data_IF_193269604392
#
_entry.id   IF_193269604392
#
_cell.length_a   1.000
_cell.length_b   1.000
_cell.length_c   1.000
_cell.angle_alpha   90.00
_cell.angle_beta   90.00
_cell.angle_gamma   90.00
#
_symmetry.space_group_name_H-M   'P 1'
#
loop_
_entity.id
_entity.type
_entity.pdbx_description
1 polymer ?
#
# COMPACT_ATOMS: atom_id res chain seq x y z
N UNK A 1 -5.32 -34.26 -1.81
CA UNK A 1 -6.04 -33.07 -1.37
C UNK A 1 -6.34 -31.96 -2.85
N UNK A 2 -7.09 -31.85 -3.65
CA UNK A 2 -7.40 -30.69 -4.52
C UNK A 2 -7.22 -29.51 -3.60
N UNK A 3 -6.02 -28.86 -3.88
CA UNK A 3 -5.90 -27.54 -3.38
C UNK A 3 -6.65 -27.05 -3.87
N UNK A 4 -7.42 -26.27 -3.16
CA UNK A 4 -8.45 -25.37 -3.14
C UNK A 4 -7.93 -24.26 -3.35
N UNK A 5 -8.07 -23.34 -4.97
CA UNK A 5 -7.98 -22.50 -5.24
C UNK A 5 -8.79 -21.19 -5.06
N UNK A 6 -7.74 -20.35 -4.35
CA UNK A 6 -8.49 -19.14 -3.69
C UNK A 6 -8.81 -17.66 -4.91
N UNK A 7 -10.38 -17.42 -4.79
CA UNK A 7 -10.86 -16.59 -6.23
C UNK A 7 -10.40 -15.27 -5.46
N UNK A 8 -9.96 -14.57 -6.49
CA UNK A 8 -9.57 -13.08 -5.99
C UNK A 8 -10.15 -11.99 -6.83
N UNK A 9 -10.55 -10.69 -6.32
CA UNK A 9 -11.01 -10.15 -6.97
C UNK A 9 -10.33 -8.32 -6.81
N UNK A 10 -10.03 -7.76 -8.10
CA UNK A 10 -9.13 -6.88 -8.03
C UNK A 10 -9.93 -4.95 -8.48
N UNK A 11 -10.61 -4.30 -7.57
CA UNK A 11 -10.99 -2.80 -7.55
C UNK A 11 -9.10 -2.06 -8.82
N UNK A 12 -9.35 -1.41 -9.30
CA UNK A 12 -8.40 -0.51 -9.84
C UNK A 12 -7.26 -1.20 -10.94
N UNK A 13 -8.38 -2.56 -11.59
CA UNK A 13 -7.53 -3.41 -12.65
C UNK A 13 -6.61 -2.83 -13.35
N UNK A 14 -7.04 -1.41 -13.99
CA UNK A 14 -6.40 -1.15 -15.04
C UNK A 14 -5.16 -0.05 -14.32
N UNK A 15 -4.82 0.25 -13.25
CA UNK A 15 -3.90 0.96 -12.60
C UNK A 15 -2.73 0.29 -12.55
N UNK A 16 -1.47 0.68 -12.38
CA UNK A 16 -0.16 0.18 -12.10
C UNK A 16 -0.35 -1.35 -11.36
N UNK A 17 -0.63 -1.01 -9.78
CA UNK A 17 -0.70 -1.82 -9.12
C UNK A 17 -1.70 -2.84 -9.41
N UNK A 18 -2.99 -2.87 -9.85
CA UNK A 18 -4.16 -3.67 -10.58
C UNK A 18 -3.43 -4.84 -11.66
N UNK A 19 -2.45 -4.26 -12.52
CA UNK A 19 -2.19 -4.53 -13.55
C UNK A 19 -1.07 -5.97 -12.96
N UNK A 20 0.23 -5.38 -12.06
CA UNK A 20 1.16 -6.13 -11.22
C UNK A 20 0.47 -6.98 -10.21
N UNK A 21 -0.77 -6.96 -10.01
CA UNK A 21 -1.47 -8.15 -8.95
C UNK A 21 -1.98 -9.23 -9.79
N UNK A 22 -3.00 -8.71 -10.81
CA UNK A 22 -3.26 -9.74 -12.00
C UNK A 22 -2.03 -10.48 -12.52
N UNK A 23 -0.74 -10.01 -12.66
CA UNK A 23 0.52 -11.10 -13.33
C UNK A 23 0.75 -12.08 -12.12
N UNK A 24 0.80 -11.51 -11.10
CA UNK A 24 0.97 -12.28 -9.94
C UNK A 24 -0.42 -13.75 -9.56
N UNK A 25 -1.13 -13.13 -9.83
CA UNK A 25 -2.41 -13.63 -10.09
C UNK A 25 -2.18 -15.05 -10.82
N UNK A 26 -1.87 -14.70 -12.21
CA UNK A 26 -1.87 -15.41 -13.36
C UNK A 26 -0.66 -16.46 -13.45
N UNK A 27 0.24 -16.01 -12.57
CA UNK A 27 1.31 -16.49 -12.35
C UNK A 27 1.20 -17.77 -11.06
N UNK A 28 0.56 -17.56 -10.54
CA UNK A 28 0.01 -18.06 -8.99
C UNK A 28 -0.90 -19.39 -9.32
N UNK A 29 -0.15 -20.69 -9.11
CA UNK A 29 -1.34 -21.82 -9.59
C UNK A 29 -2.10 -22.43 -8.56
N UNK A 30 -2.87 -21.34 -7.60
CA UNK A 30 -3.55 -21.63 -6.18
C UNK A 30 -4.69 -20.52 -6.55
N UNK A 31 -3.93 -19.48 -6.95
CA UNK A 31 -5.09 -18.33 -6.94
C UNK A 31 -5.58 -18.23 -8.58
N UNK A 32 -6.67 -17.48 -8.62
CA UNK A 32 -7.60 -17.49 -9.49
C UNK A 32 -8.34 -16.18 -9.69
N UNK A 33 -8.36 -15.07 -11.10
CA UNK A 33 -8.85 -14.06 -10.94
C UNK A 33 -10.13 -14.27 -11.42
N UNK A 34 -11.06 -13.75 -10.18
CA UNK A 34 -12.53 -14.14 -10.94
C UNK A 34 -13.38 -12.82 -11.06
N UNK A 35 -12.71 -11.58 -10.64
CA UNK A 35 -13.60 -10.36 -11.14
C UNK A 35 -12.19 -8.94 -11.02
N UNK A 36 -12.10 -8.54 -12.01
CA UNK A 36 -11.50 -6.97 -12.13
C UNK A 36 -12.72 -5.68 -12.31
N UNK A 37 -12.18 -4.75 -11.55
CA UNK A 37 -13.51 -3.05 -11.81
C UNK A 37 -12.32 -2.57 -11.54
N UNK A 38 -12.48 -1.72 -12.75
CA UNK A 38 -12.25 0.07 -12.43
C UNK A 38 -13.04 1.06 -12.53
N UNK A 39 -12.97 2.29 -12.74
CA UNK A 39 -13.60 3.44 -12.30
C UNK A 39 -14.39 3.73 -13.64
N UNK A 40 -15.96 3.96 -13.87
CA UNK A 40 -16.31 4.25 -15.02
C UNK A 40 -15.71 5.31 -15.78
N UNK A 41 -15.66 5.09 -17.10
CA UNK A 41 -15.36 6.14 -18.18
C UNK A 41 -14.43 5.31 -18.75
N UNK A 42 -13.36 4.87 -17.60
CA UNK A 42 -11.43 4.83 -18.65
C UNK A 42 -11.39 3.75 -19.47
N UNK A 43 -10.49 4.11 -20.23
CA UNK A 43 -10.91 3.23 -21.80
C UNK A 43 -10.70 1.79 -21.63
N UNK A 44 -10.25 0.83 -20.10
CA UNK A 44 -9.95 -0.03 -19.79
C UNK A 44 -11.31 -1.03 -19.75
N UNK A 45 -12.66 0.08 -19.40
CA UNK A 45 -13.79 -0.74 -19.33
C UNK A 45 -13.77 -1.26 -20.95
N UNK A 46 -14.60 -2.74 -20.57
CA UNK A 46 -14.56 -3.67 -21.62
C UNK A 46 -13.32 -4.61 -21.80
N UNK A 47 -11.97 -4.33 -21.92
CA UNK A 47 -11.23 -4.75 -22.10
C UNK A 47 -10.99 -6.34 -21.42
N UNK A 48 -10.31 -6.65 -21.72
CA UNK A 48 -9.85 -8.25 -21.05
C UNK A 48 -8.62 -8.08 -20.55
N UNK A 49 -8.28 -7.92 -18.80
CA UNK A 49 -7.60 -7.78 -17.68
C UNK A 49 -6.35 -8.44 -18.14
N UNK A 50 -6.17 -9.81 -18.54
CA UNK A 50 -4.86 -10.33 -18.54
C UNK A 50 -4.10 -9.70 -19.74
N UNK A 51 -4.55 -9.01 -20.97
CA UNK A 51 -4.54 -9.06 -22.20
C UNK A 51 -3.71 -7.40 -21.82
N UNK A 52 -4.51 -6.64 -20.92
CA UNK A 52 -4.51 -4.93 -20.33
C UNK A 52 -2.65 -5.63 -19.08
N UNK A 53 -2.62 -6.48 -18.44
CA UNK A 53 -2.11 -6.57 -17.39
C UNK A 53 -0.63 -7.10 -18.48
N UNK A 54 -0.54 -7.58 -19.54
CA UNK A 54 0.77 -8.21 -20.30
C UNK A 54 0.49 -9.75 -20.19
N UNK A 55 -0.38 -10.40 -19.29
CA UNK A 55 -0.03 -12.07 -19.42
C UNK A 55 -0.55 -12.70 -20.59
N UNK A 56 -1.23 -11.89 -21.71
CA UNK A 56 -2.53 -12.80 -22.37
C UNK A 56 -3.71 -12.86 -22.05
N UNK A 57 -4.65 -13.37 -22.89
CA UNK A 57 -5.88 -13.16 -22.42
C UNK A 57 -6.34 -14.55 -21.36
N UNK A 58 -7.33 -13.57 -20.33
CA UNK A 58 -7.47 -14.66 -19.27
C UNK A 58 -9.32 -14.69 -19.54
N UNK A 59 -9.71 -14.05 -20.11
CA UNK A 59 -11.01 -13.71 -19.94
C UNK A 59 -12.27 -13.30 -19.19
N UNK A 60 -11.54 -12.64 -18.13
CA UNK A 60 -11.88 -11.85 -16.96
C UNK A 60 -12.42 -10.20 -17.86
N UNK A 61 -13.09 -9.72 -18.02
CA UNK A 61 -13.18 -8.56 -18.62
C UNK A 61 -13.31 -7.45 -17.42
N UNK A 62 -12.80 -6.18 -17.79
CA UNK A 62 -12.60 -5.34 -16.54
C UNK A 62 -14.34 -4.39 -16.62
N UNK A 63 -14.71 -4.51 -15.86
CA UNK A 63 -16.47 -3.94 -15.82
C UNK A 63 -15.93 -2.64 -14.82
N UNK A 64 -17.12 -1.69 -14.91
CA UNK A 64 -17.22 -0.43 -13.90
C UNK A 64 -18.27 -1.14 -13.01
N UNK A 65 -18.85 -1.91 -12.91
CA UNK A 65 -19.88 -2.22 -11.96
C UNK A 65 -19.20 -3.11 -10.74
N UNK A 66 -18.38 -2.69 -9.16
CA UNK A 66 -17.80 -3.46 -8.31
C UNK A 66 -18.55 -4.12 -7.61
N UNK A 67 -19.89 -4.33 -7.94
CA UNK A 67 -20.46 -5.89 -7.04
C UNK A 67 -20.05 -6.81 -8.13
N UNK A 68 -19.34 -7.07 -9.11
CA UNK A 68 -18.80 -8.11 -9.86
C UNK A 68 -17.58 -8.56 -8.19
N UNK A 69 -17.28 -7.75 -7.71
CA UNK A 69 -16.54 -8.46 -6.51
C UNK A 69 -16.34 -9.42 -5.57
N UNK A 70 -17.91 -9.29 -5.26
CA UNK A 70 -18.52 -10.22 -4.06
C UNK A 70 -18.68 -11.35 -4.49
N UNK A 71 -17.84 -12.15 -5.90
CA UNK A 71 -17.87 -13.32 -6.53
C UNK A 71 -16.66 -13.67 -5.93
N UNK A 72 -15.58 -13.12 -5.09
CA UNK A 72 -14.00 -13.23 -4.73
C UNK A 72 -14.29 -13.77 -3.40
N UNK A 73 -13.25 -14.83 -3.02
CA UNK A 73 -13.35 -14.85 -2.01
C UNK A 73 -12.16 -14.15 -0.92
N UNK A 74 -10.90 -13.27 -1.75
CA UNK A 74 -10.34 -12.12 -1.32
C UNK A 74 -10.47 -10.78 -2.59
N UNK A 75 -10.29 -9.84 -1.83
CA UNK A 75 -10.44 -8.44 -2.57
C UNK A 75 -9.21 -7.88 -2.06
N UNK A 76 -8.31 -7.28 -2.89
CA UNK A 76 -7.17 -7.42 -3.17
C UNK A 76 -7.14 -5.58 -3.75
N UNK A 77 -7.25 -4.56 -2.35
CA UNK A 77 -7.51 -3.14 -2.74
C UNK A 77 -6.39 -2.40 -2.87
N UNK A 78 -5.51 -2.05 -3.91
CA UNK A 78 -4.64 -1.30 -3.81
C UNK A 78 -4.91 0.94 -4.86
N UNK A 79 -6.02 0.52 -4.43
CA UNK A 79 -6.68 1.65 -5.38
C UNK A 79 -6.22 3.48 -4.61
N UNK A 80 -7.59 4.28 -4.44
CA UNK A 80 -7.15 5.40 -3.89
C UNK A 80 -8.52 5.72 -2.32
N UNK A 81 -7.92 6.40 -1.66
CA UNK A 81 -8.70 6.63 -0.58
C UNK A 81 -9.95 6.65 -0.77
N UNK A 82 -10.40 7.49 -1.66
CA UNK A 82 -11.93 7.51 -2.24
C UNK A 82 -12.44 6.25 -2.77
N UNK A 83 -11.68 5.55 -3.31
CA UNK A 83 -12.09 4.50 -3.78
C UNK A 83 -12.14 3.32 -2.66
N UNK A 84 -11.39 2.88 -2.02
CA UNK A 84 -11.37 2.01 -0.65
C UNK A 84 -11.98 1.78 0.34
N UNK A 85 -13.17 2.96 0.49
CA UNK A 85 -14.24 2.44 1.45
C UNK A 85 -15.73 1.35 0.60
N UNK A 86 -15.72 1.86 -0.92
CA UNK A 86 -16.67 0.98 -1.36
C UNK A 86 -16.38 -0.84 -1.62
N UNK A 87 -14.69 -0.99 -1.87
CA UNK A 87 -14.83 -2.42 -1.89
C UNK A 87 -15.05 -2.94 0.02
N UNK A 88 -14.83 -2.49 0.53
CA UNK A 88 -14.84 -2.41 2.09
C UNK A 88 -16.72 -2.99 2.52
N UNK A 89 -17.36 -2.37 1.97
CA UNK A 89 -18.62 -2.45 1.93
C UNK A 89 -19.11 -3.58 1.54
N UNK A 90 -18.68 -4.16 -0.33
CA UNK A 90 -18.72 -4.99 -0.99
C UNK A 90 -18.53 -6.55 -0.26
N UNK A 91 -16.64 -6.62 0.42
CA UNK A 91 -16.66 -7.64 1.31
C UNK A 91 -17.68 -7.92 2.68
N UNK A 92 -17.97 -7.13 3.01
CA UNK A 92 -18.65 -6.90 4.94
C UNK A 92 -20.00 -7.54 3.74
N UNK A 93 -20.81 -7.47 3.13
CA UNK A 93 -21.88 -7.73 2.44
C UNK A 93 -22.11 -8.77 2.40
N UNK A 94 -20.80 -9.57 1.65
CA UNK A 94 -20.51 -10.78 0.82
C UNK A 94 -19.84 -11.80 1.26
N UNK A 95 -19.39 -11.40 2.93
CA UNK A 95 -18.83 -12.40 3.59
C UNK A 95 -17.37 -12.63 3.01
N UNK A 96 -16.95 -11.48 2.10
CA UNK A 96 -15.27 -11.89 1.44
C UNK A 96 -14.29 -11.17 2.15
N UNK A 97 -13.10 -11.76 2.09
CA UNK A 97 -12.28 -11.30 2.51
C UNK A 97 -11.26 -10.07 2.03
N UNK A 98 -10.72 -9.01 2.77
CA UNK A 98 -9.94 -7.57 2.22
C UNK A 98 -8.90 -7.95 2.78
N UNK A 99 -7.98 -7.37 1.66
CA UNK A 99 -6.42 -6.89 2.18
C UNK A 99 -6.73 -5.38 1.54
N UNK A 100 -6.09 -4.68 2.31
CA UNK A 100 -6.21 -3.11 1.66
C UNK A 100 -4.87 -2.75 1.60
N UNK A 101 -4.23 -2.10 0.75
CA UNK A 101 -2.53 -1.61 0.52
C UNK A 101 -3.06 -0.30 0.39
N UNK A 102 -3.84 0.42 -0.12
CA UNK A 102 -4.53 1.93 -0.15
C UNK A 102 -3.60 2.79 1.10
N UNK A 103 -2.69 3.87 0.67
CA UNK A 103 -2.47 5.01 1.36
C UNK A 103 -2.95 6.01 1.61
N UNK A 104 -3.17 6.92 2.82
CA UNK A 104 -3.98 8.12 2.92
C UNK A 104 -5.21 8.43 3.16
N UNK A 105 -5.56 7.35 3.79
CA UNK A 105 -7.18 6.95 4.25
C UNK A 105 -7.16 8.13 5.53
N UNK A 106 -8.45 8.44 5.54
CA UNK A 106 -8.97 9.56 6.33
C UNK A 106 -9.13 8.43 7.42
N UNK A 107 -9.32 9.19 8.97
CA UNK A 107 -10.10 8.56 10.41
C UNK A 107 -11.20 7.84 10.06
N UNK A 108 -12.15 8.81 9.05
CA UNK A 108 -13.24 8.20 9.09
C UNK A 108 -13.33 7.04 8.41
N UNK A 109 -12.53 6.92 7.10
CA UNK A 109 -12.01 5.83 6.50
C UNK A 109 -12.08 4.38 6.68
N UNK A 110 -10.62 4.58 7.83
CA UNK A 110 -9.94 3.62 8.85
C UNK A 110 -11.21 3.43 9.63
N UNK A 111 -11.88 4.04 10.42
CA UNK A 111 -12.73 3.63 11.24
C UNK A 111 -14.62 2.40 10.42
N UNK A 112 -14.64 3.08 9.15
CA UNK A 112 -15.13 2.05 8.18
C UNK A 112 -14.65 0.66 7.65
N UNK A 113 -13.39 0.91 7.63
CA UNK A 113 -12.01 -0.52 7.33
C UNK A 113 -12.45 -1.22 9.11
N UNK A 114 -12.63 -0.51 10.30
CA UNK A 114 -12.31 -1.34 11.09
C UNK A 114 -13.99 -1.69 11.73
N UNK A 115 -14.81 -1.33 11.37
CA UNK A 115 -16.22 -1.64 11.34
C UNK A 115 -16.76 -2.73 10.31
N UNK A 116 -16.22 -2.83 9.58
CA UNK A 116 -15.86 -4.19 8.24
C UNK A 116 -14.86 -5.30 8.77
N UNK A 117 -14.14 -4.91 9.70
CA UNK A 117 -13.56 -6.10 10.50
C UNK A 117 -13.87 -6.51 11.45
N UNK A 118 -15.44 -6.66 12.15
CA UNK A 118 -15.98 -7.32 12.58
C UNK A 118 -16.61 -8.43 12.11
N UNK A 119 -16.82 -8.38 10.74
CA UNK A 119 -17.08 -9.64 10.05
C UNK A 119 -16.53 -10.51 9.56
N UNK A 120 -15.52 -9.80 9.19
CA UNK A 120 -15.17 -10.40 8.01
C UNK A 120 -13.36 -10.20 8.32
N UNK A 121 -12.71 -10.92 7.67
CA UNK A 121 -11.26 -11.46 7.61
C UNK A 121 -10.50 -10.00 6.91
N UNK A 122 -10.10 -8.96 7.84
CA UNK A 122 -9.50 -7.82 6.75
C UNK A 122 -7.89 -7.45 7.31
N UNK A 123 -7.25 -7.47 5.99
CA UNK A 123 -5.83 -6.57 6.45
C UNK A 123 -5.60 -5.42 5.87
N UNK A 124 -5.28 -4.62 6.76
CA UNK A 124 -4.69 -3.15 6.48
C UNK A 124 -3.63 -3.01 6.63
N UNK A 125 -2.50 -2.46 5.53
CA UNK A 125 -1.28 -1.78 5.47
C UNK A 125 -0.81 -1.46 4.65
N UNK A 126 0.31 -0.02 4.88
CA UNK A 126 0.82 0.52 4.30
C UNK A 126 1.61 0.18 3.71
N UNK A 127 2.44 -0.66 3.64
CA UNK A 127 3.18 -1.66 3.06
C UNK A 127 3.08 -3.34 3.28
N UNK A 128 3.50 -3.83 2.34
CA UNK A 128 3.15 -5.29 2.28
C UNK A 128 5.02 -5.92 2.57
N UNK A 129 5.59 -4.83 2.50
CA UNK A 129 7.46 -5.97 2.17
C UNK A 129 7.46 -5.93 3.43
N UNK A 130 8.07 -7.31 3.61
CA UNK A 130 8.79 -8.01 4.94
C UNK A 130 10.20 -7.48 5.38
N UNK A 131 10.80 -7.02 4.08
CA UNK A 131 12.31 -6.24 4.46
C UNK A 131 11.75 -5.03 5.34
N UNK A 132 10.81 -4.12 4.61
CA UNK A 132 10.18 -2.89 5.88
C UNK A 132 9.88 -3.01 7.10
N UNK A 133 8.58 -4.09 7.08
CA UNK A 133 8.69 -4.37 8.88
C UNK A 133 9.82 -5.07 9.16
N UNK A 134 10.55 -6.19 8.79
CA UNK A 134 11.47 -6.18 9.60
C UNK A 134 12.40 -4.89 10.02
N UNK A 135 12.79 -3.67 8.94
CA UNK A 135 13.52 -2.90 9.21
C UNK A 135 12.85 -1.66 10.62
N UNK A 136 11.58 -1.56 10.23
CA UNK A 136 10.72 -1.00 10.81
C UNK A 136 10.89 -1.58 12.90
N UNK A 137 11.08 -2.50 13.08
CA UNK A 137 11.11 -3.78 14.26
C UNK A 137 12.93 -2.75 14.45
N UNK A 138 13.83 -3.16 13.83
CA UNK A 138 15.00 -2.89 14.11
C UNK A 138 15.49 -1.58 14.17
N UNK A 139 14.56 -0.55 13.64
CA UNK A 139 14.44 0.98 14.27
C UNK A 139 14.29 1.66 15.41
N UNK A 140 12.86 0.33 15.48
CA UNK A 140 12.41 0.62 17.01
C UNK A 140 13.36 0.22 17.84
N UNK A 141 14.18 -1.07 17.86
CA UNK A 141 15.23 -1.41 19.02
C UNK A 141 16.11 -0.57 19.06
N UNK A 142 17.04 0.33 18.02
CA UNK A 142 17.85 1.29 17.94
C UNK A 142 17.47 2.38 18.29
N UNK A 143 16.61 2.95 18.17
CA UNK A 143 15.85 4.15 18.82
C UNK A 143 15.85 3.89 20.28
N UNK A 144 15.32 2.71 20.71
CA UNK A 144 15.07 2.29 22.31
C UNK A 144 16.40 2.58 22.68
N UNK A 145 18.04 2.15 21.96
CA UNK A 145 19.34 2.39 22.72
C UNK A 145 19.91 3.44 22.54
N UNK A 146 19.54 4.03 21.43
CA UNK A 146 20.57 5.26 21.16
C UNK A 146 19.97 6.43 21.36
N UNK A 147 19.53 6.55 22.91
CA UNK A 147 18.25 7.88 23.18
C UNK A 147 18.91 9.08 23.11
N UNK A 148 19.96 9.32 23.89
CA UNK A 148 20.47 10.65 24.16
C UNK A 148 21.50 10.89 23.37
N UNK A 149 21.91 12.04 22.81
CA UNK A 149 23.33 12.07 21.42
C UNK A 149 22.74 12.05 20.21
N UNK A 150 21.82 11.46 20.28
CA UNK A 150 21.58 10.73 18.77
C UNK A 150 20.62 11.38 17.97
N UNK A 151 20.93 11.55 16.96
CA UNK A 151 19.55 12.32 16.14
C UNK A 151 18.97 11.29 15.29
N UNK A 152 17.56 11.37 14.79
CA UNK A 152 17.33 10.82 13.58
C UNK A 152 16.77 11.48 12.79
N UNK A 153 17.05 10.87 11.54
CA UNK A 153 16.43 11.90 10.23
C UNK A 153 15.89 11.21 9.36
N UNK A 154 14.58 10.55 8.26
CA UNK A 154 14.32 9.93 7.82
C UNK A 154 14.41 10.60 6.05
N UNK A 155 14.97 10.21 5.37
CA UNK A 155 15.21 10.98 3.97
C UNK A 155 14.09 9.83 3.24
N UNK A 156 13.34 10.37 2.23
CA UNK A 156 12.70 9.61 1.31
C UNK A 156 12.59 9.77 0.19
N UNK A 157 12.97 9.18 -1.10
CA UNK A 157 13.05 10.04 -2.45
C UNK A 157 11.83 8.86 -3.69
N UNK A 158 10.88 9.37 -3.70
CA UNK A 158 9.48 8.98 -4.86
C UNK A 158 9.85 9.75 -6.31
N UNK A 159 9.40 9.02 -7.44
CA UNK A 159 8.78 9.50 -8.50
C UNK A 159 7.96 10.71 -8.10
N UNK A 160 7.67 11.83 -9.14
CA UNK A 160 6.88 12.98 -9.47
C UNK A 160 5.74 12.88 -9.46
N UNK A 161 5.24 11.73 -9.42
CA UNK A 161 3.91 11.17 -9.08
C UNK A 161 3.43 10.85 -8.11
N UNK A 162 3.81 11.02 -7.26
CA UNK A 162 3.20 10.50 -5.81
C UNK A 162 3.25 12.06 -4.89
N UNK A 163 1.73 11.88 -4.79
CA UNK A 163 0.81 12.72 -4.49
C UNK A 163 1.10 13.21 -2.81
N UNK A 164 1.47 12.12 -1.94
CA UNK A 164 1.69 11.78 -0.51
C UNK A 164 3.15 12.25 -0.52
N UNK A 165 3.43 13.14 1.03
CA UNK A 165 4.28 13.36 1.31
C UNK A 165 4.31 13.94 2.82
N UNK A 166 5.01 13.56 3.97
CA UNK A 166 6.09 12.17 3.58
C UNK A 166 5.22 11.27 3.46
N UNK A 167 6.16 9.90 2.63
CA UNK A 167 5.39 8.26 1.97
C UNK A 167 4.95 7.54 3.47
N UNK A 168 3.66 6.94 3.00
CA UNK A 168 3.51 5.76 4.44
C UNK A 168 4.78 5.54 4.61
N UNK A 169 5.54 4.78 3.93
CA UNK A 169 6.83 4.00 4.54
C UNK A 169 7.21 4.78 5.02
N UNK A 170 7.39 6.33 5.12
CA UNK A 170 8.36 7.06 6.20
C UNK A 170 7.96 7.36 7.74
N UNK A 171 6.91 7.52 7.35
CA UNK A 171 5.78 7.95 8.13
C UNK A 171 6.38 6.56 9.33
N UNK A 172 5.88 5.22 8.58
CA UNK A 172 5.58 3.95 9.99
C UNK A 172 7.21 3.92 10.21
N UNK A 173 8.04 4.35 9.82
CA UNK A 173 9.37 3.95 10.11
C UNK A 173 9.44 5.03 11.06
N UNK A 174 8.90 6.68 11.27
CA UNK A 174 9.11 7.61 12.12
C UNK A 174 8.51 7.47 13.59
N UNK A 175 7.16 6.71 13.48
CA UNK A 175 6.38 6.04 14.24
C UNK A 175 6.98 4.47 15.18
N UNK A 176 7.96 4.31 14.59
CA UNK A 176 9.01 2.97 15.14
C UNK A 176 9.84 3.89 16.09
N UNK A 177 10.58 4.68 15.24
CA UNK A 177 11.41 5.42 15.93
C UNK A 177 11.25 5.73 17.51
N UNK A 178 9.89 6.61 17.20
CA UNK A 178 9.06 7.53 18.22
C UNK A 178 8.38 6.43 19.09
N UNK A 179 8.23 5.06 18.82
CA UNK A 179 7.44 4.34 19.83
C UNK A 179 8.69 3.32 21.06
N UNK A 180 10.09 3.48 19.86
CA UNK A 180 11.60 2.86 20.70
C UNK A 180 11.98 4.13 21.79
N UNK A 181 11.46 5.22 21.52
CA UNK A 181 11.95 6.31 22.16
C UNK A 181 10.94 6.51 23.35
N UNK A 182 9.81 5.95 23.42
CA UNK A 182 8.74 6.00 24.00
C UNK A 182 7.93 7.27 23.99
N UNK A 183 7.70 8.36 22.59
CA UNK A 183 7.26 8.91 22.83
C UNK A 183 6.44 9.09 21.43
N UNK A 184 5.50 10.29 21.23
CA UNK A 184 4.57 10.08 20.64
C UNK A 184 4.64 10.70 19.08
N UNK A 185 4.92 10.25 17.50
CA UNK A 185 5.21 11.06 16.42
C UNK A 185 5.30 12.36 16.05
N UNK A 186 3.90 12.78 16.28
CA UNK A 186 3.32 14.21 16.73
C UNK A 186 3.87 15.29 17.26
N UNK A 187 4.22 14.73 18.32
CA UNK A 187 4.96 15.80 19.20
C UNK A 187 6.43 15.82 19.12
N UNK A 188 7.19 15.16 18.43
CA UNK A 188 8.58 14.90 18.01
C UNK A 188 9.20 15.18 16.03
N UNK A 189 8.04 15.33 15.57
CA UNK A 189 8.30 15.37 14.07
C UNK A 189 8.45 16.75 13.67
N UNK A 190 9.83 16.93 13.31
CA UNK A 190 10.33 17.91 12.30
C UNK A 190 10.24 17.61 10.59
N UNK A 191 8.54 17.74 10.14
CA UNK A 191 8.54 18.16 8.75
C UNK A 191 9.34 19.77 7.93
N UNK A 192 9.26 20.43 8.61
CA UNK A 192 9.76 21.75 7.56
C UNK A 192 10.51 22.49 8.22
N UNK A 193 11.85 22.77 7.41
CA UNK A 193 12.80 23.48 7.68
C UNK A 193 12.86 24.42 6.35
N UNK A 194 13.01 25.51 6.79
CA UNK A 194 12.60 26.70 5.62
C UNK A 194 13.24 28.01 6.78
N UNK A 195 14.54 28.28 5.74
CA UNK A 195 14.42 29.74 6.41
C UNK A 195 15.33 29.50 7.58
N UNK A 196 15.80 30.55 8.53
CA UNK A 196 16.79 30.51 9.89
C UNK A 196 15.85 29.78 10.57
N UNK A 197 15.85 28.21 10.89
CA UNK A 197 15.15 27.77 11.60
C UNK A 197 16.12 27.76 13.01
N UNK A 198 17.41 28.37 13.22
CA UNK A 198 17.73 27.75 14.44
C UNK A 198 18.55 26.53 14.52
N UNK A 199 19.06 26.16 15.33
CA UNK A 199 19.61 25.26 15.47
C UNK A 199 18.07 23.57 15.62
N UNK A 200 19.26 22.37 15.64
CA UNK A 200 17.81 21.22 15.15
C UNK A 200 17.64 21.04 17.04
N UNK A 201 16.24 20.58 17.02
CA UNK A 201 15.75 20.23 18.64
C UNK A 201 16.29 19.12 18.77
N UNK A 202 16.94 18.68 20.13
CA UNK A 202 17.01 17.84 21.05
C UNK A 202 16.14 16.71 20.69
N UNK A 203 16.10 15.05 20.01
CA UNK A 203 14.55 14.36 20.62
C UNK A 203 13.57 14.38 19.38
N UNK A 204 13.68 15.55 18.05
CA UNK A 204 13.17 15.55 17.15
C UNK A 204 13.63 14.28 16.38
N UNK A 205 11.95 13.85 14.88
CA UNK A 205 12.70 13.16 14.37
C UNK A 205 12.76 14.30 12.97
N UNK A 206 13.69 14.06 12.37
CA UNK A 206 13.14 14.96 11.27
C UNK A 206 13.34 13.82 9.56
N UNK A 207 12.47 14.98 8.47
CA UNK A 207 11.64 14.14 7.43
C UNK A 207 12.00 15.03 6.47
N UNK A 208 13.20 14.29 5.72
CA UNK A 208 13.31 15.04 3.77
C UNK A 208 12.41 14.30 2.99
N UNK A 209 12.17 14.93 2.18
CA UNK A 209 11.32 14.77 1.06
C UNK A 209 11.44 14.95 -0.40
N UNK A 210 12.36 13.80 -1.15
CA UNK A 210 12.42 14.46 -2.52
C UNK A 210 11.05 13.42 -3.26
N UNK A 211 11.52 14.78 -4.25
CA UNK A 211 10.13 14.16 -5.60
C UNK A 211 10.75 14.34 -6.77
N UNK A 212 11.17 13.58 -7.70
CA UNK A 212 11.74 13.61 -9.34
C UNK A 212 11.31 12.57 -9.93
N UNK A 213 12.08 12.54 -11.26
CA UNK A 213 12.17 11.55 -12.43
C UNK A 213 10.22 10.24 -12.50
N UNK A 214 10.53 9.79 -13.46
CA UNK A 214 8.97 8.92 -13.50
C UNK A 214 9.18 8.28 -12.82
N UNK A 215 10.38 7.07 -12.50
CA UNK A 215 10.04 6.09 -11.42
C UNK A 215 11.73 5.86 -10.53
N UNK A 216 11.73 6.15 -9.34
CA UNK A 216 13.20 6.06 -9.00
C UNK A 216 13.63 4.74 -8.69
N UNK A 217 12.58 3.16 -8.94
CA UNK A 217 12.87 2.14 -8.80
C UNK A 217 13.83 1.73 -10.05
N UNK A 218 13.66 2.36 -11.21
CA UNK A 218 14.14 1.94 -12.36
C UNK A 218 16.27 2.07 -12.61
N UNK A 219 16.01 2.78 -11.53
CA UNK A 219 17.63 3.48 -11.49
C UNK A 219 18.38 2.93 -10.41
N UNK A 220 18.15 2.30 -9.58
CA UNK A 220 18.45 0.79 -7.96
C UNK A 220 18.28 -0.09 -8.59
N UNK A 221 19.22 -1.07 -8.71
CA UNK A 221 19.02 -2.32 -8.78
C UNK A 221 18.52 -3.06 -7.76
N UNK A 222 17.32 -3.77 -7.80
CA UNK A 222 16.82 -4.47 -7.19
C UNK A 222 17.23 -5.84 -7.04
N UNK A 223 17.48 -6.85 -5.90
CA UNK A 223 17.38 -8.07 -5.47
C UNK A 223 17.18 -9.08 -6.60
N UNK A 224 15.63 -8.59 -6.61
CA UNK A 224 14.97 -9.33 -8.42
C UNK A 224 15.49 -8.58 -9.58
N UNK A 225 16.06 -7.99 -9.25
CA UNK A 225 16.73 -7.66 -10.88
C UNK A 225 18.35 -8.52 -11.42
N UNK A 226 18.89 -8.67 -10.25
CA UNK A 226 19.74 -9.51 -10.37
C UNK A 226 19.62 -10.86 -10.23
N UNK A 227 18.43 -11.78 -10.12
CA UNK A 227 18.33 -12.90 -10.55
C UNK A 227 17.69 -13.22 -12.12
N UNK A 228 19.10 -13.76 -12.57
CA UNK A 228 18.86 -14.54 -14.19
C UNK A 228 20.15 -14.84 -13.79
#
# INVERSE_FOLDING_TARGET
MTAHTIKIGIPGAAGRMGRMLIREIDAAPDLELVAASDRAGTDAIGQDSGLLAGTGSNGIIIGDDPAALAAADVIIDFTSPAASVGPAGIASSSNTALVVGTTGLTDEDEASLRAAADGIALVYCANTSVGVTLLGKLVEQVAAQLVDGWDIEILEAHHHHKVDAPSGTALALGEAAARGRGVKLDDVADMVRKGQTGARRTGDIGFAVLRGGDCLLYTSPSPRDTAL
#
